data_IF_638802484615
#
_entry.id   IF_638802484615
#
_cell.length_a   1.000
_cell.length_b   1.000
_cell.length_c   1.000
_cell.angle_alpha   90.00
_cell.angle_beta   90.00
_cell.angle_gamma   90.00
#
_symmetry.space_group_name_H-M   'P 1'
#
loop_
_entity.id
_entity.type
_entity.pdbx_description
1 polymer ?
#
# COMPACT_ATOMS: atom_id res chain seq x y z
N UNK A 1 25.93 46.41 32.89
CA UNK A 1 24.45 46.24 33.64
C UNK A 1 24.47 44.23 34.24
N UNK A 2 24.89 44.46 35.54
CA UNK A 2 25.00 42.99 36.14
C UNK A 2 23.57 42.29 35.78
N UNK A 3 23.59 41.11 34.47
CA UNK A 3 22.00 40.54 34.44
C UNK A 3 22.03 39.69 36.24
N UNK A 4 21.17 39.77 36.98
CA UNK A 4 20.93 39.14 37.90
C UNK A 4 20.09 37.90 37.49
N UNK A 5 21.27 36.93 38.78
CA UNK A 5 21.11 35.26 38.25
C UNK A 5 19.38 35.08 38.37
N UNK A 6 18.82 35.58 39.36
CA UNK A 6 17.34 35.40 38.98
C UNK A 6 16.53 35.50 37.54
N UNK A 7 16.41 36.58 37.27
CA UNK A 7 15.98 37.01 35.92
C UNK A 7 16.85 35.60 34.69
N UNK A 8 17.81 35.36 34.99
CA UNK A 8 19.22 34.76 33.82
C UNK A 8 17.72 32.88 33.89
N UNK A 9 17.62 32.51 35.42
CA UNK A 9 16.88 31.37 35.84
C UNK A 9 15.53 31.58 35.54
N UNK A 10 14.72 32.53 35.58
CA UNK A 10 13.39 32.78 34.56
C UNK A 10 13.58 32.56 33.39
N UNK A 11 14.17 33.15 32.87
CA UNK A 11 14.57 32.85 30.96
C UNK A 11 14.77 31.20 31.13
N UNK A 12 15.37 30.89 31.61
CA UNK A 12 15.91 29.36 31.21
C UNK A 12 14.33 28.85 31.52
N UNK A 13 14.15 28.51 32.76
CA UNK A 13 12.67 27.74 33.41
C UNK A 13 11.75 28.16 32.28
N UNK A 14 11.68 29.53 31.56
CA UNK A 14 10.64 29.55 30.63
C UNK A 14 11.12 28.68 28.99
N UNK A 15 12.09 28.90 28.75
CA UNK A 15 12.47 28.36 27.49
C UNK A 15 12.59 26.97 27.57
N UNK A 16 12.79 26.17 28.97
CA UNK A 16 12.58 24.74 28.97
C UNK A 16 10.64 24.24 28.81
N UNK A 17 10.35 25.22 29.92
CA UNK A 17 8.96 24.15 29.67
C UNK A 17 8.35 24.94 28.15
N UNK A 18 8.48 25.31 27.38
CA UNK A 18 8.19 25.82 26.39
C UNK A 18 8.39 24.74 25.33
N UNK A 19 9.79 24.53 25.27
CA UNK A 19 10.73 23.44 24.36
C UNK A 19 10.38 22.02 24.52
N UNK A 20 10.86 22.08 25.82
CA UNK A 20 10.78 20.45 26.22
C UNK A 20 9.77 19.14 26.07
N UNK A 21 8.57 20.09 26.59
CA UNK A 21 6.88 18.89 26.81
C UNK A 21 6.53 18.51 25.09
N UNK A 22 6.60 19.80 24.73
CA UNK A 22 6.23 19.59 23.41
C UNK A 22 7.08 18.72 22.22
N UNK A 23 8.48 19.24 22.37
CA UNK A 23 9.35 17.94 21.49
C UNK A 23 9.48 16.69 21.91
N UNK A 24 9.29 16.00 23.59
CA UNK A 24 9.16 15.28 23.63
C UNK A 24 7.48 14.35 22.98
N UNK A 25 6.75 14.63 23.30
CA UNK A 25 5.23 15.21 22.34
C UNK A 25 5.51 14.80 20.94
N UNK A 26 6.07 15.58 20.32
CA UNK A 26 6.02 15.18 18.75
C UNK A 26 6.81 14.52 17.99
N UNK A 27 7.98 14.38 19.00
CA UNK A 27 9.23 12.90 18.62
C UNK A 27 7.81 11.34 19.28
N UNK A 28 7.19 11.27 20.43
CA UNK A 28 6.62 10.46 21.11
C UNK A 28 6.04 9.02 19.89
N UNK A 29 5.62 9.65 18.46
CA UNK A 29 4.63 8.84 17.48
C UNK A 29 6.20 8.03 16.54
N UNK A 30 7.21 9.00 16.66
CA UNK A 30 7.87 8.32 15.74
C UNK A 30 9.47 7.89 16.51
N UNK A 31 9.43 7.10 17.86
CA UNK A 31 10.00 6.36 18.63
C UNK A 31 10.68 5.39 18.07
N UNK A 32 10.38 4.72 17.10
CA UNK A 32 10.38 3.80 16.30
C UNK A 32 10.91 3.57 14.52
N UNK A 33 11.02 5.22 14.57
CA UNK A 33 11.30 5.53 13.69
C UNK A 33 12.45 6.41 13.06
N UNK A 34 13.36 6.71 14.05
CA UNK A 34 14.06 7.58 14.33
C UNK A 34 15.00 7.37 13.48
N UNK A 35 15.72 8.55 12.85
CA UNK A 35 17.22 8.36 12.09
C UNK A 35 18.30 7.97 12.92
N UNK A 36 18.77 8.37 14.17
CA UNK A 36 19.67 7.95 15.06
C UNK A 36 19.22 7.12 16.04
N UNK A 37 20.93 6.29 16.72
CA UNK A 37 20.33 5.84 17.90
C UNK A 37 19.77 6.54 18.74
N UNK A 38 19.36 5.97 19.68
CA UNK A 38 18.58 6.78 20.83
C UNK A 38 19.41 7.24 22.20
N UNK A 39 20.63 7.19 22.23
CA UNK A 39 21.68 7.63 22.76
C UNK A 39 22.15 8.76 22.06
N UNK A 40 22.27 8.93 20.81
CA UNK A 40 22.92 9.94 19.92
C UNK A 40 21.49 10.96 19.72
N UNK A 41 20.05 10.51 19.47
CA UNK A 41 18.91 11.17 19.70
C UNK A 41 18.77 12.31 20.61
N UNK A 42 19.11 11.57 22.21
CA UNK A 42 19.18 11.79 23.35
C UNK A 42 20.41 12.94 23.44
N UNK A 43 21.35 13.09 23.09
CA UNK A 43 22.87 13.40 22.91
C UNK A 43 22.36 15.11 21.54
N UNK A 44 21.43 14.79 21.02
CA UNK A 44 21.23 15.66 19.90
C UNK A 44 20.39 16.75 20.27
N UNK A 45 19.53 16.25 21.44
CA UNK A 45 18.07 16.75 21.92
C UNK A 45 18.81 17.49 23.28
N UNK A 46 19.55 17.00 24.19
CA UNK A 46 20.45 17.99 25.13
C UNK A 46 21.37 19.08 23.86
N UNK A 47 22.04 18.93 23.02
CA UNK A 47 22.74 20.29 22.24
C UNK A 47 21.82 21.30 21.96
N UNK A 48 20.52 20.58 21.04
CA UNK A 48 19.52 21.78 21.31
C UNK A 48 18.38 22.54 21.94
N UNK A 49 18.60 21.66 22.83
CA UNK A 49 18.23 22.47 24.06
C UNK A 49 18.99 23.41 24.75
N UNK A 50 20.46 22.86 24.85
CA UNK A 50 21.21 24.12 25.50
C UNK A 50 21.27 25.20 24.40
N UNK A 51 21.00 25.52 22.74
CA UNK A 51 21.23 26.22 22.21
C UNK A 51 19.99 26.99 21.93
N UNK A 52 18.67 26.66 22.71
CA UNK A 52 17.42 27.25 22.75
C UNK A 52 17.50 28.16 23.90
N UNK A 53 18.01 27.42 25.10
CA UNK A 53 18.50 28.17 26.74
C UNK A 53 19.22 29.54 26.27
N UNK A 54 20.64 28.94 25.04
CA UNK A 54 21.08 30.43 24.48
C UNK A 54 20.33 31.74 24.03
N UNK A 55 19.91 30.91 22.67
CA UNK A 55 18.87 31.90 21.98
C UNK A 55 17.48 32.46 22.96
N UNK A 56 17.22 32.29 24.13
CA UNK A 56 15.99 32.63 24.61
C UNK A 56 17.05 33.71 25.98
N UNK A 57 17.94 33.26 26.21
CA UNK A 57 18.77 34.48 27.15
C UNK A 57 19.05 35.34 26.35
N UNK A 58 19.90 35.69 25.09
CA UNK A 58 19.92 36.52 23.86
C UNK A 58 18.91 37.17 23.64
N UNK A 59 17.50 36.57 23.28
CA UNK A 59 16.38 37.32 22.97
C UNK A 59 15.82 38.25 24.23
N UNK A 60 16.10 38.04 25.33
CA UNK A 60 16.04 38.18 26.66
C UNK A 60 16.24 39.77 26.98
N UNK A 61 17.76 39.71 26.25
CA UNK A 61 19.33 40.46 27.27
C UNK A 61 19.70 41.17 25.69
N UNK A 62 18.88 41.17 24.55
CA UNK A 62 19.32 41.84 23.15
C UNK A 62 19.16 43.09 23.57
N UNK A 63 20.48 44.29 23.04
CA UNK A 63 19.41 45.86 22.96
C UNK A 63 18.78 46.05 21.64
N UNK A 64 17.46 45.95 21.50
CA UNK A 64 16.82 46.59 20.23
C UNK A 64 15.58 45.87 20.61
N UNK A 65 14.83 45.58 19.40
CA UNK A 65 13.50 44.57 18.95
C UNK A 65 13.53 43.60 18.11
N UNK A 66 14.47 43.44 18.57
CA UNK A 66 15.05 41.82 17.81
C UNK A 66 14.65 40.60 18.30
N UNK A 67 14.01 40.39 19.30
CA UNK A 67 13.02 39.70 19.74
C UNK A 67 12.29 39.04 18.92
N UNK A 68 11.76 39.09 17.91
CA UNK A 68 10.93 38.23 16.23
C UNK A 68 11.64 37.59 15.68
N UNK A 69 12.84 37.90 15.55
CA UNK A 69 13.97 37.21 14.50
C UNK A 69 15.06 36.60 15.12
N UNK A 70 14.75 36.05 16.36
CA UNK A 70 16.10 35.20 17.36
C UNK A 70 14.66 34.55 17.32
N UNK A 71 13.39 34.24 17.54
CA UNK A 71 12.44 33.53 17.53
C UNK A 71 11.89 32.86 16.47
N UNK A 72 11.44 33.33 15.52
CA UNK A 72 11.86 33.12 14.48
C UNK A 72 13.38 31.95 13.59
N UNK A 73 14.62 32.28 14.39
CA UNK A 73 15.86 31.51 14.11
C UNK A 73 15.43 30.04 15.18
N UNK A 74 15.17 30.44 16.14
CA UNK A 74 14.64 29.43 17.25
C UNK A 74 13.63 28.20 16.76
N UNK A 75 12.42 28.38 16.41
CA UNK A 75 11.68 27.72 15.39
C UNK A 75 12.65 27.25 13.92
N UNK A 76 12.99 27.72 13.65
CA UNK A 76 13.66 27.09 11.97
C UNK A 76 14.59 26.32 12.60
N UNK A 77 15.22 26.28 13.88
CA UNK A 77 16.21 25.41 14.69
C UNK A 77 15.40 24.12 14.79
N UNK A 78 14.25 24.34 15.32
CA UNK A 78 13.89 23.59 16.29
C UNK A 78 13.00 22.51 15.23
N UNK A 79 12.50 23.17 13.81
CA UNK A 79 11.89 21.94 12.96
C UNK A 79 13.36 21.58 11.87
N UNK A 80 13.73 21.51 11.99
CA UNK A 80 15.22 21.71 11.18
C UNK A 80 15.88 19.85 12.05
N UNK A 81 16.23 20.56 13.05
CA UNK A 81 16.31 19.30 14.25
C UNK A 81 15.44 18.19 13.80
N UNK A 82 14.03 18.61 14.19
CA UNK A 82 12.87 17.52 14.12
C UNK A 82 12.89 16.47 12.47
N UNK A 83 13.01 17.52 11.95
CA UNK A 83 12.83 17.09 10.36
C UNK A 83 14.12 15.82 10.15
N UNK A 84 15.59 16.19 11.04
CA UNK A 84 16.58 15.65 10.71
C UNK A 84 16.44 13.84 11.27
N UNK A 85 15.76 14.52 12.67
CA UNK A 85 15.61 13.61 13.68
C UNK A 85 14.83 12.08 13.05
N UNK A 86 13.74 12.13 12.14
CA UNK A 86 12.73 11.47 12.19
C UNK A 86 13.01 10.67 10.41
N UNK A 87 12.80 9.12 10.44
CA UNK A 87 12.94 8.44 8.99
C UNK A 87 11.41 8.15 8.54
N UNK A 88 10.75 9.51 8.24
CA UNK A 88 9.53 9.34 7.84
C UNK A 88 9.11 10.03 6.97
N UNK A 89 7.60 9.96 6.12
CA UNK A 89 7.15 10.39 5.38
C UNK A 89 6.94 12.44 5.74
N UNK A 90 7.63 13.31 4.84
CA UNK A 90 7.29 14.92 5.13
C UNK A 90 5.98 14.73 5.64
N UNK A 91 4.64 14.50 5.47
CA UNK A 91 3.60 15.07 5.38
C UNK A 91 3.26 14.44 6.84
N UNK A 92 3.51 13.02 7.08
CA UNK A 92 3.47 12.68 8.72
C UNK A 92 4.16 13.52 9.60
N UNK A 93 5.60 14.23 9.37
CA UNK A 93 6.44 14.93 10.43
C UNK A 93 5.82 15.71 10.10
N UNK A 94 5.43 16.99 9.25
CA UNK A 94 5.07 18.30 8.91
C UNK A 94 3.49 18.59 10.08
N UNK A 95 3.02 17.42 9.92
CA UNK A 95 1.64 17.63 9.91
C UNK A 95 1.21 17.44 11.66
N UNK A 96 2.67 17.00 12.45
CA UNK A 96 2.96 16.10 13.59
C UNK A 96 3.31 17.56 13.93
N UNK A 97 4.19 18.27 13.51
CA UNK A 97 5.13 19.49 13.76
C UNK A 97 4.68 20.89 14.67
N UNK A 98 3.44 21.12 13.39
CA UNK A 98 2.43 22.18 12.92
C UNK A 98 1.10 21.67 14.07
N UNK A 99 0.98 20.45 14.38
CA UNK A 99 0.04 19.95 15.21
C UNK A 99 0.24 20.42 16.77
N UNK A 100 1.37 19.70 17.31
CA UNK A 100 2.32 20.23 18.54
C UNK A 100 2.54 21.49 18.17
N UNK A 101 2.67 22.46 17.22
CA UNK A 101 2.79 24.20 17.36
C UNK A 101 1.94 24.46 17.86
N UNK A 102 0.02 24.20 17.06
CA UNK A 102 -1.01 25.03 17.64
C UNK A 102 -0.93 24.54 19.19
N UNK A 103 -0.48 23.16 20.00
CA UNK A 103 -1.01 23.19 20.70
C UNK A 103 -0.19 23.92 21.94
N UNK A 104 1.07 24.05 21.62
CA UNK A 104 2.06 24.83 22.20
C UNK A 104 1.35 26.41 22.16
N UNK A 105 1.02 26.66 21.31
CA UNK A 105 0.41 28.12 21.31
C UNK A 105 -0.67 28.22 22.15
N UNK A 106 -1.59 26.94 22.27
CA UNK A 106 -2.90 27.37 23.34
C UNK A 106 -2.24 27.26 24.59
N UNK A 107 -1.35 26.24 24.95
CA UNK A 107 -1.03 26.59 26.27
C UNK A 107 -0.30 27.82 26.67
N UNK A 108 0.58 28.59 25.89
CA UNK A 108 0.92 29.94 25.97
C UNK A 108 -0.21 30.96 26.29
N UNK A 109 -1.01 30.42 25.42
CA UNK A 109 -2.45 31.73 25.38
C UNK A 109 -3.09 31.66 27.14
N UNK A 110 -3.61 30.04 27.15
CA UNK A 110 -4.29 29.97 28.44
C UNK A 110 -3.31 30.43 29.63
N UNK A 111 -2.11 29.78 29.32
CA UNK A 111 -1.27 30.74 30.79
C UNK A 111 -0.99 31.89 30.75
N UNK A 112 -1.34 32.82 30.10
CA UNK A 112 -1.14 34.47 30.09
C UNK A 112 -2.57 35.26 30.06
N UNK A 113 -3.41 34.47 30.04
CA UNK A 113 -4.88 34.59 30.21
C UNK A 113 -5.16 34.16 31.70
N UNK A 114 -4.61 33.00 32.38
CA UNK A 114 -5.02 32.79 33.92
C UNK A 114 -4.04 33.11 34.59
N UNK A 115 -2.85 34.05 34.09
CA UNK A 115 -2.10 34.62 34.76
C UNK A 115 -2.29 36.44 35.01
N UNK A 116 -3.19 36.85 34.14
CA UNK A 116 -3.38 38.08 34.35
C UNK A 116 -4.90 37.84 35.18
N UNK A 117 -5.42 36.90 35.08
CA UNK A 117 -6.64 36.68 36.18
C UNK A 117 -5.96 36.68 37.50
N UNK A 118 -4.65 36.00 38.30
CA UNK A 118 -4.42 35.75 39.10
C UNK A 118 -3.09 36.80 39.73
N UNK A 119 -2.77 37.38 38.83
CA UNK A 119 -1.35 38.12 39.01
C UNK A 119 -1.68 39.77 37.90
N UNK A 120 -2.43 40.39 37.94
CA UNK A 120 -2.56 40.97 36.93
C UNK A 120 -1.03 42.04 37.09
N UNK A 121 -1.08 42.33 38.01
CA UNK A 121 0.59 43.78 38.25
C UNK A 121 1.93 43.05 37.15
N UNK A 122 2.05 41.58 37.61
CA UNK A 122 2.96 40.57 37.39
C UNK A 122 2.82 40.52 35.68
N UNK A 123 1.48 40.26 35.27
CA UNK A 123 1.43 39.99 33.90
C UNK A 123 1.70 40.67 33.09
N UNK A 124 1.93 42.37 33.07
CA UNK A 124 2.34 43.01 32.47
C UNK A 124 4.19 43.36 32.50
N UNK A 125 4.70 42.85 32.98
CA UNK A 125 6.08 42.90 32.86
C UNK A 125 6.60 41.57 31.93
N UNK A 126 8.05 41.54 31.31
CA UNK A 126 8.55 41.16 30.62
C UNK A 126 9.25 40.13 31.15
N UNK A 127 9.28 38.71 30.92
CA UNK A 127 9.77 38.00 31.62
C UNK A 127 9.99 37.51 33.42
N UNK A 128 8.93 36.90 34.06
CA UNK A 128 8.14 36.67 35.34
C UNK A 128 8.34 35.18 35.42
N UNK A 129 8.38 35.12 37.22
CA UNK A 129 8.18 33.51 37.51
C UNK A 129 6.62 33.24 37.64
N UNK A 130 5.68 34.39 37.15
CA UNK A 130 4.40 34.11 37.21
C UNK A 130 3.72 33.40 36.07
N UNK A 131 4.42 33.92 35.05
CA UNK A 131 4.26 32.66 34.11
C UNK A 131 4.83 31.65 33.60
N UNK A 132 5.95 31.23 34.47
CA UNK A 132 6.48 30.33 33.88
C UNK A 132 5.50 29.00 35.19
N UNK A 133 5.32 29.73 36.55
CA UNK A 133 4.62 28.58 36.93
C UNK A 133 3.11 28.16 36.11
N UNK A 134 2.08 29.26 35.78
CA UNK A 134 0.67 29.32 35.04
C UNK A 134 1.56 28.43 33.36
N UNK A 135 2.54 28.50 33.25
CA UNK A 135 2.43 27.53 31.80
C UNK A 135 2.86 26.50 32.45
N UNK A 136 3.79 26.28 33.30
CA UNK A 136 3.55 24.55 34.15
C UNK A 136 2.50 24.10 34.37
N UNK A 137 1.38 24.51 35.09
CA UNK A 137 0.15 24.16 35.99
C UNK A 137 -0.98 23.63 33.83
N UNK A 138 -1.01 24.89 33.53
CA UNK A 138 -2.07 24.76 32.02
C UNK A 138 -1.38 23.10 31.21
N UNK A 139 0.27 23.02 31.19
CA UNK A 139 0.63 21.94 30.54
C UNK A 139 0.94 20.91 31.06
N UNK A 140 0.94 20.62 32.87
CA UNK A 140 0.72 19.32 33.46
C UNK A 140 -1.06 19.03 33.28
N UNK A 141 -1.63 19.89 33.25
CA UNK A 141 -3.20 19.91 32.91
C UNK A 141 -3.36 19.33 31.28
N UNK A 142 -2.94 20.16 30.67
CA UNK A 142 -3.09 19.56 28.79
C UNK A 142 -1.76 18.18 28.81
N UNK A 143 -1.49 17.75 29.30
CA UNK A 143 -0.55 16.87 29.08
C UNK A 143 -1.26 15.05 29.66
N UNK A 144 -1.93 15.22 30.35
CA UNK A 144 -2.91 13.75 30.29
C UNK A 144 -3.43 13.59 29.37
N UNK A 145 -4.95 14.35 28.91
CA UNK A 145 -5.24 13.73 27.87
C UNK A 145 -4.65 14.05 26.53
N UNK A 146 -3.62 14.74 26.38
CA UNK A 146 -2.60 14.91 25.06
C UNK A 146 -1.66 13.59 24.95
N UNK A 147 -1.19 13.47 26.34
CA UNK A 147 -0.36 11.73 26.36
C UNK A 147 -1.59 10.16 25.90
N UNK A 148 -2.55 10.48 26.59
CA UNK A 148 -3.32 9.46 26.20
C UNK A 148 -3.87 9.41 25.03
N UNK A 149 -4.44 11.01 23.89
CA UNK A 149 -4.65 11.09 22.63
C UNK A 149 -3.00 10.14 21.74
N UNK A 150 -2.22 10.63 22.26
CA UNK A 150 -0.51 10.24 21.36
C UNK A 150 -0.71 8.63 21.61
N UNK A 151 -0.86 8.23 22.76
CA UNK A 151 -0.46 7.14 22.74
C UNK A 151 -2.08 6.13 22.33
N UNK A 152 -3.39 6.16 22.23
CA UNK A 152 -3.77 5.55 22.02
C UNK A 152 -4.70 5.75 20.36
N UNK A 153 -4.54 6.75 20.00
CA UNK A 153 -5.00 7.42 18.34
C UNK A 153 -4.20 7.92 17.72
N UNK A 154 -3.13 8.66 18.04
CA UNK A 154 -2.63 9.32 16.86
C UNK A 154 -0.98 8.10 16.71
N UNK A 155 -0.45 7.64 17.49
CA UNK A 155 0.86 6.97 17.45
C UNK A 155 0.33 5.87 16.52
N UNK A 156 -1.12 5.18 16.70
CA UNK A 156 -1.20 3.71 16.01
C UNK A 156 -1.77 4.50 14.30
N UNK A 157 -2.15 5.02 14.34
CA UNK A 157 -2.58 5.93 13.16
C UNK A 157 -1.76 6.41 11.98
N UNK A 158 -0.44 7.10 12.94
CA UNK A 158 1.20 7.20 11.96
C UNK A 158 1.91 5.87 12.07
N UNK A 159 1.55 4.66 12.56
CA UNK A 159 3.02 3.75 12.31
C UNK A 159 1.94 2.91 11.63
N UNK A 160 0.50 2.26 11.68
CA UNK A 160 0.02 1.34 11.12
C UNK A 160 -0.70 1.57 9.14
N UNK A 161 -0.37 2.68 9.18
CA UNK A 161 -0.46 3.13 7.54
C UNK A 161 0.56 3.44 6.92
N UNK A 162 0.82 2.51 6.00
CA UNK A 162 2.30 2.24 5.08
C UNK A 162 2.57 3.06 4.16
N UNK A 163 1.53 3.72 3.37
CA UNK A 163 1.65 4.09 2.33
C UNK A 163 1.77 5.41 2.19
N UNK A 164 1.59 6.22 3.23
CA UNK A 164 1.83 7.89 3.47
C UNK A 164 0.70 8.47 2.87
N UNK A 165 -0.06 8.17 1.84
CA UNK A 165 -0.69 9.11 0.59
C UNK A 165 -1.42 10.40 1.36
N UNK A 166 -2.36 9.47 2.22
CA UNK A 166 -3.48 10.42 3.59
C UNK A 166 -2.67 11.52 3.72
N UNK A 167 -1.26 11.21 4.19
CA UNK A 167 -0.64 12.35 5.15
C UNK A 167 -0.29 13.36 4.19
N UNK A 168 -0.39 13.18 2.64
CA UNK A 168 0.28 14.06 1.33
C UNK A 168 -0.34 15.27 1.63
N UNK A 169 -1.50 15.56 2.25
CA UNK A 169 -2.09 17.10 1.65
C UNK A 169 -2.75 17.10 3.40
N UNK A 170 -2.92 16.02 4.40
CA UNK A 170 -3.67 16.36 5.97
C UNK A 170 -2.50 17.53 6.37
N UNK A 171 -1.67 17.83 6.43
CA UNK A 171 -0.65 19.01 6.81
C UNK A 171 -1.00 20.12 6.68
N UNK A 172 -2.18 20.32 5.93
CA UNK A 172 -2.51 22.16 5.32
C UNK A 172 -3.59 22.01 6.18
N UNK A 173 -4.41 20.98 6.62
CA UNK A 173 -5.34 21.56 7.92
C UNK A 173 -4.73 22.23 9.04
N UNK A 174 -3.41 21.46 9.69
CA UNK A 174 -2.84 22.07 10.90
C UNK A 174 -1.99 23.80 10.45
N UNK A 175 -1.54 23.71 9.61
CA UNK A 175 -0.85 24.54 8.75
C UNK A 175 -2.20 26.29 8.92
N UNK A 176 -3.56 25.91 8.03
CA UNK A 176 -4.07 27.03 7.92
C UNK A 176 -4.39 27.32 9.52
N UNK A 177 -4.75 26.88 10.65
CA UNK A 177 -4.96 27.03 12.09
C UNK A 177 -3.79 27.58 12.64
N UNK A 178 -2.39 27.17 11.93
CA UNK A 178 -0.70 27.56 12.83
C UNK A 178 -1.12 29.33 11.93
N UNK A 179 -1.37 29.19 10.55
CA UNK A 179 -1.72 30.90 9.83
C UNK A 179 -3.01 31.76 10.53
N UNK A 180 -3.53 31.16 10.68
CA UNK A 180 -5.23 32.00 11.46
C UNK A 180 -4.21 32.68 12.56
N UNK A 181 -3.62 31.97 13.57
CA UNK A 181 -3.30 32.34 15.02
C UNK A 181 -2.07 33.06 14.78
N UNK A 182 -0.89 32.65 13.75
CA UNK A 182 0.13 33.39 13.19
C UNK A 182 -0.55 35.05 13.12
N UNK A 183 -1.28 35.84 11.94
CA UNK A 183 -2.07 36.27 11.68
C UNK A 183 -2.48 37.37 12.85
N UNK A 184 -3.43 36.33 13.78
CA UNK A 184 -4.01 36.94 14.92
C UNK A 184 -2.97 38.06 15.96
N UNK A 185 -1.80 37.31 16.10
CA UNK A 185 -1.11 37.76 16.98
C UNK A 185 0.08 38.79 16.55
N UNK A 186 0.00 38.13 14.81
CA UNK A 186 1.40 39.15 14.49
C UNK A 186 1.14 40.34 13.19
N UNK A 187 -0.12 39.85 13.12
CA UNK A 187 -1.20 40.66 11.69
C UNK A 187 -1.28 41.91 11.84
N UNK A 188 -1.28 42.19 13.30
CA UNK A 188 -1.51 43.45 14.12
C UNK A 188 -0.51 44.53 14.49
N UNK A 189 0.68 44.87 13.54
CA UNK A 189 1.87 45.82 13.95
C UNK A 189 1.78 46.90 14.76
N UNK A 190 0.57 47.12 15.64
CA UNK A 190 0.35 48.30 16.08
C UNK A 190 0.09 47.78 17.57
N UNK A 191 0.18 46.41 17.85
CA UNK A 191 -0.02 46.23 19.25
C UNK A 191 0.93 45.08 19.54
N UNK A 192 1.35 44.96 20.61
CA UNK A 192 2.45 43.99 21.23
C UNK A 192 1.71 42.79 21.19
N UNK A 193 1.98 41.58 21.08
CA UNK A 193 1.56 40.17 21.23
C UNK A 193 1.01 40.02 22.64
N UNK A 194 1.64 40.73 23.41
CA UNK A 194 1.19 40.79 25.04
C UNK A 194 0.01 41.46 25.23
N UNK A 195 -0.28 42.55 24.20
CA UNK A 195 -1.71 43.39 24.71
C UNK A 195 -2.94 42.59 24.06
N UNK A 196 -2.75 41.93 23.02
CA UNK A 196 -3.42 41.16 22.29
C UNK A 196 -4.04 39.60 23.47
N UNK A 197 -2.54 38.69 24.08
CA UNK A 197 -3.12 38.28 24.84
C UNK A 197 -3.79 38.33 26.42
N UNK A 198 -3.98 39.91 26.22
CA UNK A 198 -4.67 40.37 27.87
C UNK A 198 -6.23 40.37 27.54
N UNK A 199 -6.30 40.63 26.30
CA UNK A 199 -7.59 41.25 25.72
C UNK A 199 -8.12 39.78 26.21
N UNK A 200 -9.91 39.61 26.82
CA UNK A 200 -10.10 38.34 27.09
C UNK A 200 -11.39 37.82 26.29
N UNK A 201 -11.42 38.81 25.10
CA UNK A 201 -12.49 38.30 23.63
C UNK A 201 -11.24 37.64 22.94
N UNK A 202 -10.13 38.26 22.94
CA UNK A 202 -9.35 37.48 21.84
C UNK A 202 -8.64 36.64 22.21
N UNK A 203 -8.37 35.84 23.10
CA UNK A 203 -8.68 34.56 24.04
C UNK A 203 -9.46 34.14 24.21
N UNK A 204 -10.22 34.22 24.49
CA UNK A 204 -11.55 33.23 23.82
C UNK A 204 -11.67 32.75 22.57
N UNK A 205 -11.70 33.58 21.97
CA UNK A 205 -12.02 33.39 20.20
C UNK A 205 -10.68 32.39 19.66
N UNK A 206 -9.12 32.90 20.32
CA UNK A 206 -8.40 31.84 19.80
C UNK A 206 -8.33 30.29 20.68
N UNK A 207 -9.16 30.73 21.48
CA UNK A 207 -9.32 29.37 22.68
C UNK A 207 -10.28 28.25 21.83
N UNK A 208 -11.38 28.73 21.39
CA UNK A 208 -12.39 28.45 20.77
C UNK A 208 -11.52 27.63 19.32
N UNK A 209 -10.75 28.62 18.44
CA UNK A 209 -10.42 28.12 17.30
C UNK A 209 -9.50 26.70 17.42
N UNK A 210 -8.53 26.89 18.50
CA UNK A 210 -7.58 25.84 18.98
C UNK A 210 -8.42 24.68 19.38
N UNK A 211 -9.48 24.72 20.51
CA UNK A 211 -10.11 23.63 20.55
C UNK A 211 -10.99 22.42 19.40
N UNK A 212 -11.68 23.96 18.59
CA UNK A 212 -12.22 23.15 17.07
C UNK A 212 -10.87 22.80 16.02
N UNK A 213 -9.53 23.25 16.35
CA UNK A 213 -8.31 22.41 15.69
C UNK A 213 -7.91 21.08 16.49
N UNK A 214 -7.95 20.91 17.56
CA UNK A 214 -7.73 19.75 18.69
C UNK A 214 -8.65 18.86 18.07
N UNK A 215 -10.20 19.30 17.95
CA UNK A 215 -11.66 18.48 17.67
C UNK A 215 -10.68 17.85 16.19
N UNK A 216 -10.86 18.50 15.38
CA UNK A 216 -10.97 18.00 13.60
C UNK A 216 -9.55 17.16 14.20
N UNK A 217 -8.00 17.32 14.51
CA UNK A 217 -7.29 16.48 14.50
C UNK A 217 -7.38 14.92 15.13
N UNK A 218 -8.70 14.99 15.85
CA UNK A 218 -8.97 14.33 16.89
C UNK A 218 -9.54 13.16 15.96
N UNK A 219 -10.62 13.53 15.12
CA UNK A 219 -11.47 13.01 14.02
C UNK A 219 -11.10 12.65 12.69
N UNK A 220 -9.92 13.23 11.94
CA UNK A 220 -9.56 12.92 11.20
C UNK A 220 -8.35 11.64 11.18
N UNK A 221 -7.75 11.85 12.38
CA UNK A 221 -6.81 11.05 12.93
C UNK A 221 -7.69 9.42 13.30
N UNK A 222 -8.54 9.26 13.78
CA UNK A 222 -9.75 8.64 14.20
C UNK A 222 -10.40 7.64 13.17
N UNK A 223 -10.68 9.02 11.74
CA UNK A 223 -11.11 8.40 10.71
C UNK A 223 -9.78 7.42 10.16
N UNK A 224 -8.81 8.10 9.88
CA UNK A 224 -7.50 7.31 9.36
C UNK A 224 -7.35 5.96 9.88
N UNK A 225 -7.49 5.56 11.03
CA UNK A 225 -7.07 4.79 11.46
C UNK A 225 -8.08 3.46 11.77
N UNK A 226 -9.67 3.82 11.54
CA UNK A 226 -10.40 3.01 11.13
C UNK A 226 -10.78 2.60 9.49
N UNK A 227 -9.85 3.31 8.83
CA UNK A 227 -10.30 2.92 7.62
C UNK A 227 -8.54 1.75 7.42
N UNK A 228 -8.01 2.31 7.40
CA UNK A 228 -6.53 1.40 8.41
C UNK A 228 -7.28 0.10 8.40
N UNK A 229 -7.81 0.01 9.70
CA UNK A 229 -8.45 -1.38 10.07
C UNK A 229 -9.43 -2.18 9.42
N UNK A 230 -10.32 -1.42 8.47
CA UNK A 230 -11.33 -1.70 7.51
C UNK A 230 -10.63 -2.23 6.12
N UNK A 231 -9.59 -1.46 5.95
CA UNK A 231 -8.81 -2.42 5.02
C UNK A 231 -8.22 -3.84 5.14
N UNK A 232 -7.71 -3.95 6.37
CA UNK A 232 -7.08 -5.07 7.22
C UNK A 232 -7.89 -6.16 7.44
N UNK A 233 -9.07 -6.00 7.06
CA UNK A 233 -10.21 -6.70 7.32
C UNK A 233 -10.95 -7.60 6.37
N UNK A 234 -11.01 -6.30 5.24
CA UNK A 234 -11.21 -6.70 4.30
C UNK A 234 -10.33 -7.69 3.64
N UNK A 235 -9.00 -7.51 3.55
CA UNK A 235 -7.77 -8.05 3.31
C UNK A 235 -8.04 -9.78 3.62
N UNK A 236 -7.85 -9.21 5.42
CA UNK A 236 -7.98 -11.14 6.29
C UNK A 236 -9.26 -11.85 5.46
N UNK A 237 -10.51 -10.98 5.28
CA UNK A 237 -11.93 -11.87 4.55
C UNK A 237 -11.33 -12.11 3.43
N UNK A 238 -10.35 -11.75 2.37
CA UNK A 238 -10.44 -12.36 1.00
C UNK A 238 -9.92 -13.14 1.36
N UNK A 239 -9.08 -13.47 2.15
CA UNK A 239 -7.67 -14.87 2.24
C UNK A 239 -8.57 -15.63 2.84
N UNK A 240 -9.36 -15.66 3.59
CA UNK A 240 -10.19 -16.72 4.07
C UNK A 240 -11.18 -16.98 3.42
N UNK A 241 -11.53 -16.24 2.59
CA UNK A 241 -12.93 -16.62 1.00
C UNK A 241 -11.71 -17.59 0.64
N UNK A 242 -10.66 -17.35 0.04
CA UNK A 242 -9.56 -17.99 -0.88
C UNK A 242 -9.53 -19.35 -0.35
N UNK A 243 -9.39 -19.80 1.17
CA UNK A 243 -8.98 -20.68 1.57
C UNK A 243 -10.03 -21.58 1.91
N UNK A 244 -11.45 -21.28 1.62
CA UNK A 244 -12.28 -22.21 1.83
C UNK A 244 -12.94 -22.24 0.17
N UNK A 245 -12.30 -21.58 -0.14
CA UNK A 245 -12.41 -21.99 -1.95
C UNK A 245 -11.58 -23.56 -2.29
N UNK A 246 -10.27 -23.17 -1.67
CA UNK A 246 -9.45 -24.02 -2.06
C UNK A 246 -10.28 -25.64 -1.39
N UNK A 247 -10.46 -25.64 0.05
CA UNK A 247 -10.65 -26.70 0.83
C UNK A 247 -12.10 -27.09 0.02
N UNK A 248 -12.59 -26.13 -0.53
CA UNK A 248 -14.62 -27.07 -0.83
C UNK A 248 -13.74 -27.69 -2.54
N UNK A 249 -12.94 -26.91 -3.27
CA UNK A 249 -12.36 -27.58 -4.17
C UNK A 249 -11.37 -29.23 -3.89
N UNK A 250 -10.99 -29.32 -2.89
CA UNK A 250 -10.24 -30.32 -2.22
C UNK A 250 -11.63 -31.21 -2.07
N UNK A 251 -12.13 -31.15 -1.04
CA UNK A 251 -13.81 -32.08 -0.51
C UNK A 251 -14.19 -32.40 -2.24
N UNK A 252 -13.78 -31.86 -3.32
CA UNK A 252 -14.65 -32.41 -4.47
C UNK A 252 -13.99 -33.30 -5.29
N UNK A 253 -12.67 -32.68 -5.51
CA UNK A 253 -11.59 -33.89 -5.37
C UNK A 253 -11.79 -35.37 -4.61
N UNK A 254 -11.84 -35.48 -3.41
CA UNK A 254 -11.80 -36.73 -2.38
C UNK A 254 -12.74 -36.88 -2.88
N UNK A 255 -14.29 -36.74 -2.84
CA UNK A 255 -15.32 -36.94 -3.54
C UNK A 255 -15.45 -38.03 -4.98
N UNK A 256 -14.70 -37.15 -5.87
CA UNK A 256 -14.50 -38.01 -7.01
C UNK A 256 -13.24 -39.15 -7.29
N UNK A 257 -12.16 -38.93 -6.72
CA UNK A 257 -11.49 -40.03 -6.08
C UNK A 257 -12.15 -41.39 -5.45
N UNK A 258 -12.85 -41.09 -4.61
CA UNK A 258 -13.83 -42.23 -3.83
C UNK A 258 -14.83 -42.44 -4.79
N UNK A 259 -15.56 -41.80 -5.33
CA UNK A 259 -16.36 -42.34 -6.65
C UNK A 259 -15.70 -43.34 -7.79
N UNK A 260 -14.38 -42.95 -8.37
CA UNK A 260 -13.38 -43.62 -9.28
C UNK A 260 -13.09 -45.27 -8.45
N UNK A 261 -12.77 -45.13 -7.31
CA UNK A 261 -12.20 -46.23 -6.32
C UNK A 261 -13.45 -47.20 -6.07
N UNK A 262 -14.55 -46.63 -6.17
CA UNK A 262 -16.14 -47.29 -5.82
C UNK A 262 -16.22 -48.30 -6.84
N UNK A 263 -16.35 -47.50 -8.31
CA UNK A 263 -15.97 -48.22 -9.58
C UNK A 263 -15.54 -48.91 -10.23
N UNK A 264 -14.25 -48.99 -9.73
CA UNK A 264 -13.05 -49.87 -9.78
C UNK A 264 -13.05 -51.15 -9.09
N UNK A 265 -13.70 -51.12 -7.75
CA UNK A 265 -13.55 -52.92 -6.72
C UNK A 265 -15.36 -52.91 -7.58
N UNK A 266 -16.16 -51.91 -8.15
CA UNK A 266 -17.02 -53.20 -8.54
C UNK A 266 -16.70 -53.81 -9.60
N UNK A 267 -15.99 -53.25 -10.68
CA UNK A 267 -15.34 -54.05 -11.84
C UNK A 267 -14.81 -55.27 -11.31
N UNK A 268 -13.77 -55.02 -10.06
CA UNK A 268 -12.81 -56.03 -10.03
C UNK A 268 -13.59 -57.24 -9.39
N UNK A 269 -15.08 -56.59 -8.70
CA UNK A 269 -16.13 -57.71 -8.68
C UNK A 269 -16.56 -58.94 -9.05
N UNK A 270 -17.01 -57.87 -9.95
CA UNK A 270 -17.49 -58.57 -11.26
C UNK A 270 -17.05 -59.66 -11.86
N UNK A 271 -15.40 -59.18 -12.24
CA UNK A 271 -14.49 -59.86 -12.64
C UNK A 271 -13.87 -61.64 -12.43
N UNK A 272 -13.97 -60.90 -11.04
CA UNK A 272 -13.79 -62.51 -9.48
C UNK A 272 -15.05 -63.29 -10.14
N UNK A 273 -16.26 -62.96 -10.05
CA UNK A 273 -17.25 -63.91 -10.30
C UNK A 273 -17.79 -64.35 -11.45
N UNK A 274 -16.63 -63.97 -12.19
CA UNK A 274 -17.01 -64.86 -14.35
C UNK A 274 -15.81 -65.62 -13.51
N UNK A 275 -14.90 -65.15 -13.01
CA UNK A 275 -13.71 -66.21 -12.69
C UNK A 275 -14.19 -67.28 -12.07
N UNK A 276 -14.75 -67.40 -10.86
CA UNK A 276 -14.81 -68.01 -9.98
C UNK A 276 -16.35 -69.37 -10.42
N UNK A 277 -17.19 -68.30 -11.20
CA UNK A 277 -18.36 -69.46 -12.00
C UNK A 277 -17.74 -70.30 -12.91
N UNK A 278 -16.49 -69.80 -13.32
CA UNK A 278 -15.80 -70.49 -14.65
C UNK A 278 -15.96 -69.97 -16.03
N UNK A 279 -17.07 -69.09 -16.25
CA UNK A 279 -17.83 -68.25 -17.05
C UNK A 279 -16.62 -67.44 -18.27
N UNK A 280 -16.06 -68.14 -18.79
CA UNK A 280 -14.67 -67.15 -19.57
C UNK A 280 -14.77 -66.58 -20.62
N UNK A 281 -16.19 -66.96 -21.35
CA UNK A 281 -16.64 -66.24 -22.24
C UNK A 281 -17.19 -64.98 -22.18
N UNK A 282 -18.05 -64.77 -20.90
CA UNK A 282 -18.85 -63.66 -20.35
C UNK A 282 -17.55 -62.69 -19.74
N UNK A 283 -16.64 -63.50 -19.11
CA UNK A 283 -15.45 -62.30 -18.16
C UNK A 283 -14.99 -61.94 -19.79
N UNK A 284 -14.52 -62.36 -21.42
CA UNK A 284 -13.58 -62.14 -22.64
C UNK A 284 -14.87 -60.82 -22.80
N UNK A 285 -15.69 -60.77 -22.58
CA UNK A 285 -16.76 -59.79 -23.59
C UNK A 285 -16.92 -58.64 -22.37
N UNK A 286 -16.86 -58.92 -21.21
CA UNK A 286 -17.17 -57.76 -20.35
C UNK A 286 -15.26 -57.14 -20.35
N UNK A 287 -14.51 -57.74 -20.80
CA UNK A 287 -12.98 -57.04 -20.25
C UNK A 287 -13.11 -56.44 -21.79
N UNK A 288 -13.38 -56.64 -22.74
CA UNK A 288 -13.69 -55.74 -24.04
C UNK A 288 -14.32 -54.75 -23.72
N UNK A 289 -15.44 -54.84 -23.51
CA UNK A 289 -16.67 -53.61 -23.00
C UNK A 289 -15.78 -52.58 -22.13
N UNK A 290 -15.41 -53.14 -21.18
CA UNK A 290 -14.86 -52.37 -20.58
C UNK A 290 -13.71 -51.76 -20.61
N UNK A 291 -12.88 -52.44 -21.65
CA UNK A 291 -11.31 -51.64 -22.44
C UNK A 291 -12.07 -50.64 -23.16
N UNK A 292 -13.05 -50.66 -24.36
CA UNK A 292 -13.90 -49.55 -24.91
C UNK A 292 -14.51 -48.64 -23.89
N UNK A 293 -15.22 -48.97 -22.70
CA UNK A 293 -15.43 -47.49 -22.14
C UNK A 293 -14.31 -46.75 -20.99
N UNK A 294 -13.13 -47.13 -21.06
CA UNK A 294 -11.96 -46.67 -20.78
C UNK A 294 -11.52 -45.33 -22.31
N UNK A 295 -11.25 -44.24 -21.73
CA UNK A 295 -10.71 -43.17 -22.84
C UNK A 295 -8.84 -43.23 -23.16
N UNK A 296 -9.71 -43.30 -24.21
CA UNK A 296 -8.00 -44.25 -25.48
C UNK A 296 -6.95 -42.56 -24.55
N UNK A 297 -6.08 -43.16 -23.64
CA UNK A 297 -4.89 -42.59 -23.25
C UNK A 297 -3.74 -43.24 -23.87
N UNK A 298 -3.80 -42.82 -25.35
CA UNK A 298 -2.77 -42.59 -25.51
C UNK A 298 -2.15 -41.40 -25.22
N UNK A 299 -0.90 -41.46 -24.59
CA UNK A 299 -0.74 -40.01 -24.46
C UNK A 299 0.15 -39.16 -25.43
N UNK A 300 -1.26 -38.53 -26.18
CA UNK A 300 -0.49 -37.05 -27.19
C UNK A 300 0.55 -36.23 -26.63
N UNK A 301 1.72 -36.72 -27.47
CA UNK A 301 2.96 -35.75 -26.96
C UNK A 301 3.30 -35.36 -27.79
N UNK A 302 2.98 -33.74 -27.75
CA UNK A 302 3.10 -32.79 -28.62
C UNK A 302 4.51 -31.74 -28.84
N UNK A 303 5.16 -32.05 -27.21
CA UNK A 303 6.56 -31.62 -27.34
C UNK A 303 7.10 -32.40 -25.92
N UNK A 304 8.52 -32.06 -26.23
CA UNK A 304 9.57 -33.05 -24.94
C UNK A 304 9.29 -32.19 -23.75
N UNK A 305 9.01 -30.82 -23.79
CA UNK A 305 8.72 -29.77 -22.21
C UNK A 305 6.85 -30.23 -21.39
N UNK A 306 7.05 -30.51 -20.28
CA UNK A 306 6.42 -31.38 -19.63
C UNK A 306 5.13 -30.16 -19.20
N UNK A 307 5.39 -28.92 -19.28
CA UNK A 307 4.46 -28.07 -18.51
C UNK A 307 3.83 -27.24 -20.05
N UNK A 308 4.61 -27.57 -21.29
CA UNK A 308 3.90 -26.97 -22.57
C UNK A 308 3.28 -28.21 -23.06
N UNK A 309 3.78 -29.05 -23.19
CA UNK A 309 3.14 -30.37 -23.29
C UNK A 309 1.70 -30.46 -22.81
N UNK A 310 1.24 -30.18 -21.07
CA UNK A 310 0.25 -30.50 -20.40
C UNK A 310 -0.75 -29.11 -21.08
N UNK A 311 -0.12 -28.19 -21.35
CA UNK A 311 -1.37 -26.87 -21.86
C UNK A 311 -1.89 -27.33 -23.36
N UNK A 312 -0.77 -28.21 -23.70
CA UNK A 312 -1.07 -28.74 -25.48
C UNK A 312 -2.14 -29.68 -25.38
N UNK A 313 -2.13 -30.53 -24.57
CA UNK A 313 -2.92 -31.59 -24.63
C UNK A 313 -4.55 -31.19 -24.36
N UNK A 314 -4.77 -30.20 -23.03
CA UNK A 314 -5.65 -30.23 -22.52
C UNK A 314 -6.42 -28.77 -23.87
N UNK A 315 -5.75 -27.99 -24.48
CA UNK A 315 -6.37 -27.15 -25.45
C UNK A 315 -6.90 -27.87 -26.71
N UNK A 316 -6.24 -28.84 -26.83
CA UNK A 316 -5.95 -30.19 -28.03
C UNK A 316 -7.32 -30.88 -27.67
N UNK A 317 -7.86 -31.40 -26.52
CA UNK A 317 -9.28 -31.80 -26.17
C UNK A 317 -10.30 -30.82 -26.05
N UNK A 318 -9.94 -29.89 -25.92
CA UNK A 318 -10.82 -28.50 -25.53
C UNK A 318 -11.54 -28.20 -27.20
N UNK A 319 -10.63 -28.06 -28.08
CA UNK A 319 -10.68 -28.08 -29.74
C UNK A 319 -11.68 -29.13 -30.25
N UNK A 320 -11.19 -30.31 -29.96
CA UNK A 320 -11.78 -31.94 -30.12
C UNK A 320 -13.46 -31.52 -29.84
N UNK A 321 -13.98 -31.32 -28.68
CA UNK A 321 -15.07 -31.21 -28.05
C UNK A 321 -15.92 -30.09 -28.82
N UNK A 322 -15.07 -29.01 -29.27
CA UNK A 322 -15.66 -27.96 -29.84
C UNK A 322 -15.71 -27.86 -32.03
N UNK A 323 -15.53 -29.38 -32.30
CA UNK A 323 -15.34 -29.48 -33.11
C UNK A 323 -14.21 -28.67 -34.85
N UNK A 324 -13.39 -28.02 -33.54
CA UNK A 324 -12.39 -27.24 -33.99
C UNK A 324 -11.15 -28.01 -34.35
N UNK A 325 -10.46 -27.72 -35.56
CA UNK A 325 -9.40 -28.50 -36.29
C UNK A 325 -8.42 -27.74 -35.78
N UNK A 326 -7.90 -29.01 -34.58
CA UNK A 326 -6.15 -28.25 -34.23
C UNK A 326 -5.44 -29.18 -34.77
N UNK A 327 -4.38 -28.28 -35.21
CA UNK A 327 -2.90 -28.61 -35.78
C UNK A 327 -1.71 -28.30 -34.97
N UNK A 328 -0.99 -28.69 -34.67
CA UNK A 328 0.04 -28.72 -33.71
C UNK A 328 1.14 -28.81 -34.26
N UNK A 329 2.21 -27.69 -34.51
CA UNK A 329 3.99 -28.27 -35.12
C UNK A 329 5.20 -27.62 -33.76
N UNK A 330 5.16 -28.58 -32.72
CA UNK A 330 6.34 -27.65 -31.61
C UNK A 330 7.28 -28.76 -31.57
N UNK A 331 8.55 -27.95 -31.31
CA UNK A 331 9.97 -28.40 -31.08
C UNK A 331 10.71 -27.94 -29.66
N UNK A 332 9.92 -27.78 -28.99
CA UNK A 332 10.08 -27.18 -27.52
C UNK A 332 11.19 -28.31 -26.72
N UNK A 333 11.81 -27.96 -26.38
CA UNK A 333 13.17 -29.18 -25.62
C UNK A 333 12.65 -29.41 -24.09
N UNK A 334 12.68 -30.66 -23.16
CA UNK A 334 12.64 -30.99 -22.50
C UNK A 334 12.90 -29.76 -21.27
N UNK A 335 14.10 -29.06 -21.53
CA UNK A 335 15.15 -28.45 -20.67
C UNK A 335 14.76 -26.74 -21.34
N UNK A 336 14.23 -25.69 -21.29
CA UNK A 336 14.84 -24.33 -21.34
C UNK A 336 14.77 -23.93 -20.51
N UNK A 337 15.74 -22.34 -20.43
CA UNK A 337 15.46 -21.57 -19.50
C UNK A 337 14.69 -20.52 -19.11
N UNK A 338 13.26 -20.78 -19.24
CA UNK A 338 12.24 -19.96 -19.09
C UNK A 338 11.86 -20.94 -17.86
N UNK A 339 10.99 -20.17 -16.68
CA UNK A 339 10.63 -20.66 -15.82
C UNK A 339 9.32 -21.61 -16.62
N UNK A 340 9.04 -22.62 -15.94
CA UNK A 340 7.59 -23.58 -16.14
C UNK A 340 6.27 -22.67 -16.03
N UNK A 341 6.43 -22.06 -15.44
CA UNK A 341 5.14 -21.14 -14.98
C UNK A 341 4.78 -20.46 -16.33
N UNK A 342 6.02 -19.90 -16.84
CA UNK A 342 5.64 -19.02 -18.08
C UNK A 342 5.55 -19.59 -19.41
N UNK A 343 6.24 -20.85 -19.22
CA UNK A 343 6.09 -21.57 -20.27
C UNK A 343 4.89 -22.24 -20.85
N UNK A 344 3.96 -22.20 -19.22
CA UNK A 344 2.63 -22.81 -19.59
C UNK A 344 1.65 -21.80 -19.92
N UNK A 345 2.06 -19.87 -18.91
CA UNK A 345 1.14 -19.30 -19.17
C UNK A 345 1.16 -18.69 -20.60
N UNK A 346 1.82 -18.40 -21.01
CA UNK A 346 2.46 -17.93 -22.74
C UNK A 346 1.55 -18.89 -23.79
N UNK A 347 1.63 -20.28 -24.21
CA UNK A 347 0.55 -21.05 -24.94
C UNK A 347 -0.82 -20.77 -24.67
N UNK A 348 -1.08 -20.86 -22.64
CA UNK A 348 -2.30 -21.24 -21.88
C UNK A 348 -3.16 -19.89 -22.95
N UNK A 349 -2.55 -18.93 -22.52
CA UNK A 349 -3.04 -17.10 -22.85
C UNK A 349 -3.64 -17.27 -24.22
N UNK A 350 -2.76 -17.73 -25.35
CA UNK A 350 -2.77 -17.22 -26.72
C UNK A 350 -4.05 -18.37 -27.33
N UNK A 351 -4.02 -19.69 -26.76
CA UNK A 351 -4.73 -20.86 -27.28
C UNK A 351 -5.88 -20.44 -26.52
N UNK A 352 -6.32 -19.90 -25.45
CA UNK A 352 -7.52 -19.44 -24.45
C UNK A 352 -8.55 -18.26 -25.83
N UNK A 353 -7.84 -17.62 -26.35
CA UNK A 353 -8.03 -16.64 -26.85
C UNK A 353 -8.25 -17.68 -28.28
N UNK A 354 -7.61 -18.61 -28.91
CA UNK A 354 -7.93 -18.64 -30.28
C UNK A 354 -9.04 -19.72 -30.11
N UNK A 355 -9.42 -20.63 -28.82
CA UNK A 355 -10.69 -21.16 -28.65
C UNK A 355 -11.69 -20.65 -28.61
N UNK A 356 -11.68 -19.46 -27.83
CA UNK A 356 -12.61 -18.33 -27.72
C UNK A 356 -13.33 -17.51 -28.70
N UNK A 357 -12.08 -17.80 -29.58
CA UNK A 357 -12.26 -16.62 -31.05
C UNK A 357 -13.00 -17.02 -32.21
N UNK A 358 -12.94 -18.79 -31.98
CA UNK A 358 -13.42 -20.43 -32.97
C UNK A 358 -15.05 -20.40 -32.52
N UNK A 359 -15.28 -19.62 -30.62
CA UNK A 359 -16.51 -20.14 -30.38
C UNK A 359 -17.48 -19.80 -30.85
N UNK A 360 -17.64 -18.38 -31.78
CA UNK A 360 -18.10 -18.02 -32.30
C UNK A 360 -18.75 -18.38 -33.73
N UNK A 361 -20.33 -18.75 -33.90
CA UNK A 361 -21.44 -19.38 -34.49
C UNK A 361 -21.29 -18.65 -35.67
N UNK A 362 -20.57 -17.39 -36.24
CA UNK A 362 -20.31 -17.34 -37.09
C UNK A 362 -18.79 -17.00 -37.95
N UNK A 363 -18.20 -18.38 -37.50
CA UNK A 363 -16.84 -18.83 -37.90
C UNK A 363 -16.84 -19.53 -39.12
N UNK A 364 -16.89 -20.13 -39.80
CA UNK A 364 -16.88 -20.94 -41.04
C UNK A 364 -15.41 -21.72 -40.60
N UNK A 365 -14.77 -23.05 -40.98
CA UNK A 365 -13.86 -23.72 -40.64
C UNK A 365 -13.15 -23.51 -39.51
N UNK A 366 -13.72 -23.70 -38.38
CA UNK A 366 -13.04 -23.46 -37.27
C UNK A 366 -11.51 -24.08 -37.21
N UNK A 367 -10.78 -23.29 -36.93
CA UNK A 367 -9.01 -23.89 -36.97
C UNK A 367 -8.26 -22.99 -36.27
N UNK A 368 -7.55 -23.99 -35.46
CA UNK A 368 -6.37 -23.03 -34.94
C UNK A 368 -4.59 -23.62 -34.82
N UNK A 369 -3.58 -22.91 -35.64
CA UNK A 369 -2.61 -23.60 -36.20
C UNK A 369 -1.72 -22.53 -34.48
N UNK A 370 -0.87 -24.09 -33.91
CA UNK A 370 -0.23 -23.88 -33.07
C UNK A 370 1.61 -24.38 -33.92
N UNK A 371 2.29 -23.02 -33.78
CA UNK A 371 3.95 -23.34 -33.97
C UNK A 371 4.70 -23.34 -32.94
N UNK A 372 5.67 -24.05 -32.71
CA UNK A 372 6.83 -23.68 -31.31
C UNK A 372 8.09 -24.34 -31.36
N UNK A 373 9.21 -23.67 -31.48
CA UNK A 373 10.16 -23.83 -31.85
C UNK A 373 11.49 -23.05 -31.21
N UNK A 374 12.33 -23.85 -30.73
CA UNK A 374 13.94 -23.00 -30.50
C UNK A 374 14.76 -23.07 -31.36
N UNK A 375 15.45 -21.63 -31.64
CA UNK A 375 16.55 -21.56 -32.08
C UNK A 375 17.11 -20.40 -32.24
N UNK A 376 18.37 -20.12 -31.88
CA UNK A 376 19.58 -19.45 -31.94
C UNK A 376 18.97 -18.43 -30.57
N UNK A 377 19.30 -19.37 -29.09
CA UNK A 377 19.03 -18.81 -28.16
C UNK A 377 17.77 -17.94 -27.98
N UNK A 378 16.68 -18.49 -28.67
CA UNK A 378 15.08 -18.09 -28.67
C UNK A 378 14.10 -18.76 -28.69
N UNK A 379 13.14 -18.73 -28.18
CA UNK A 379 11.51 -19.48 -28.25
C UNK A 379 10.69 -18.52 -29.21
N UNK A 380 10.29 -19.24 -30.26
CA UNK A 380 9.38 -18.87 -30.95
C UNK A 380 7.76 -19.52 -30.90
N UNK A 381 7.03 -18.56 -30.42
CA UNK A 381 5.88 -19.55 -30.51
C UNK A 381 4.57 -18.89 -31.42
N UNK A 382 3.93 -19.45 -32.36
CA UNK A 382 2.84 -18.73 -32.91
C UNK A 382 1.84 -19.90 -32.65
N UNK A 383 0.72 -18.63 -32.49
CA UNK A 383 -1.20 -19.25 -32.37
C UNK A 383 -1.71 -18.63 -33.53
N UNK A 384 -1.96 -19.19 -34.54
CA UNK A 384 -2.97 -18.87 -35.61
C UNK A 384 -4.34 -19.31 -35.31
N UNK A 385 -5.26 -18.24 -35.49
CA UNK A 385 -6.91 -19.14 -35.83
C UNK A 385 -7.62 -18.44 -36.14
N UNK A 386 -8.89 -19.39 -36.91
CA UNK A 386 -10.24 -18.25 -37.72
C UNK A 386 -10.77 -17.71 -37.26
N UNK A 387 -10.79 -16.29 -37.63
CA UNK A 387 -11.45 -14.72 -37.15
C UNK A 387 -11.95 -14.31 -37.64
N UNK A 388 -13.77 -13.59 -37.24
CA UNK A 388 -14.20 -12.92 -38.33
C UNK A 388 -14.77 -11.95 -37.12
N UNK A 389 -14.29 -11.01 -36.42
CA UNK A 389 -14.00 -10.00 -36.22
C UNK A 389 -12.98 -8.58 -36.75
N UNK A 390 -13.12 -7.60 -35.98
CA UNK A 390 -12.30 -6.50 -36.05
C UNK A 390 -11.46 -6.16 -34.83
N UNK A 391 -10.14 -5.97 -35.25
CA UNK A 391 -9.12 -5.80 -34.01
C UNK A 391 -9.34 -3.99 -33.60
N UNK A 392 -9.84 -3.81 -32.08
CA UNK A 392 -9.78 -2.07 -31.96
C UNK A 392 -8.71 -2.20 -31.02
N UNK A 393 -8.01 -1.08 -31.29
CA UNK A 393 -6.76 -0.56 -30.29
C UNK A 393 -7.24 0.69 -29.64
N UNK A 394 -6.45 0.71 -28.42
CA UNK A 394 -6.30 1.76 -27.69
C UNK A 394 -5.37 2.78 -28.47
N UNK A 395 -5.29 4.19 -28.08
CA UNK A 395 -4.24 5.34 -28.46
C UNK A 395 -3.12 4.76 -27.90
N UNK A 396 -2.67 3.89 -27.55
CA UNK A 396 -1.09 3.81 -27.24
C UNK A 396 -1.46 1.71 -27.44
N UNK A 397 -1.57 1.59 -28.51
CA UNK A 397 -1.58 0.20 -29.41
C UNK A 397 -2.37 -0.95 -29.10
N UNK A 398 -2.71 -0.77 -27.91
CA UNK A 398 -3.04 -2.35 -27.36
C UNK A 398 -4.42 -2.71 -27.92
N UNK A 399 -4.18 -3.91 -27.87
CA UNK A 399 -5.53 -4.65 -28.07
C UNK A 399 -7.30 -4.12 -27.07
N UNK A 400 -7.86 -4.46 -27.43
CA UNK A 400 -8.87 -3.69 -26.55
C UNK A 400 -9.90 -5.24 -26.50
N UNK A 401 -10.00 -5.86 -25.49
CA UNK A 401 -10.71 -7.02 -24.94
C UNK A 401 -12.30 -6.91 -25.28
N UNK A 402 -12.69 -7.75 -26.44
CA UNK A 402 -14.38 -7.64 -26.84
C UNK A 402 -14.98 -8.56 -25.64
N UNK A 403 -14.30 -9.33 -24.34
CA UNK A 403 -15.03 -9.46 -23.68
C UNK A 403 -15.48 -9.03 -22.62
N UNK A 404 -14.87 -7.59 -22.40
CA UNK A 404 -14.88 -6.92 -21.12
C UNK A 404 -14.66 -5.69 -21.64
N UNK A 405 -15.24 -4.76 -20.91
CA UNK A 405 -15.02 -3.39 -20.79
C UNK A 405 -13.26 -2.44 -20.52
N UNK A 406 -12.45 -3.07 -21.38
CA UNK A 406 -10.86 -2.51 -20.92
C UNK A 406 -10.07 -3.65 -21.98
N UNK A 407 -8.93 -3.27 -21.17
CA UNK A 407 -8.04 -4.17 -21.57
C UNK A 407 -8.00 -5.35 -21.64
N UNK A 408 -7.66 -6.40 -22.81
CA UNK A 408 -7.23 -8.04 -22.46
C UNK A 408 -6.63 -8.37 -21.56
N UNK A 409 -7.28 -8.89 -20.11
CA UNK A 409 -6.04 -9.35 -19.37
C UNK A 409 -4.71 -10.51 -19.87
N UNK A 410 -5.00 -11.38 -20.68
CA UNK A 410 -4.64 -12.75 -21.24
C UNK A 410 -3.74 -11.83 -22.30
N UNK A 411 -3.60 -10.64 -23.13
CA UNK A 411 -2.95 -10.18 -24.38
C UNK A 411 -1.81 -9.41 -23.16
N UNK A 412 -2.30 -8.72 -22.00
CA UNK A 412 -1.31 -8.27 -21.63
C UNK A 412 -0.07 -9.16 -20.41
N UNK A 413 -0.60 -10.07 -19.95
CA UNK A 413 0.02 -11.08 -19.19
C UNK A 413 0.93 -11.74 -20.33
N UNK A 414 0.98 -11.73 -21.70
CA UNK A 414 1.65 -12.30 -22.73
C UNK A 414 2.42 -11.09 -22.59
N UNK A 415 2.11 -10.15 -23.17
CA UNK A 415 2.98 -8.81 -22.95
C UNK A 415 4.10 -8.53 -22.06
N UNK A 416 3.52 -9.04 -20.53
CA UNK A 416 4.18 -8.42 -19.73
C UNK A 416 5.44 -9.62 -19.60
N UNK A 417 5.04 -11.02 -19.53
CA UNK A 417 6.09 -11.97 -19.87
C UNK A 417 7.23 -12.05 -20.66
N UNK A 418 6.77 -11.71 -22.25
CA UNK A 418 7.77 -11.78 -23.31
C UNK A 418 8.85 -10.28 -22.87
N UNK A 419 8.33 -8.90 -22.16
CA UNK A 419 8.84 -8.34 -22.19
C UNK A 419 9.87 -8.45 -20.53
N UNK A 420 9.77 -9.36 -19.45
CA UNK A 420 10.85 -9.67 -19.14
C UNK A 420 12.04 -10.63 -19.34
N UNK A 421 11.68 -11.54 -20.51
CA UNK A 421 12.00 -12.45 -21.28
C UNK A 421 12.71 -11.69 -22.29
N UNK A 422 13.13 -10.38 -22.41
CA UNK A 422 13.80 -9.54 -23.40
C UNK A 422 13.32 -9.32 -24.87
N UNK A 423 12.03 -10.34 -24.96
CA UNK A 423 11.29 -10.25 -25.96
C UNK A 423 10.43 -9.40 -26.70
N UNK A 424 9.38 -9.63 -27.61
CA UNK A 424 8.84 -9.37 -28.67
C UNK A 424 7.10 -9.84 -28.58
N UNK A 425 6.53 -9.22 -28.75
CA UNK A 425 4.89 -9.90 -29.43
C UNK A 425 4.50 -8.86 -30.08
N UNK A 426 3.49 -10.02 -31.42
CA UNK A 426 2.89 -8.84 -32.46
C UNK A 426 1.64 -10.17 -32.55
N UNK A 427 0.69 -9.25 -32.52
CA UNK A 427 -0.75 -9.67 -33.06
C UNK A 427 -1.46 -8.88 -34.20
N UNK A 428 -2.07 -9.74 -34.97
CA UNK A 428 -2.25 -8.76 -36.37
C UNK A 428 -3.53 -9.58 -36.65
N UNK A 429 -4.68 -9.45 -37.63
CA UNK A 429 -5.38 -9.82 -38.45
C UNK A 429 -5.97 -9.61 -39.46
N UNK A 430 -5.70 -10.83 -40.30
CA UNK A 430 -5.74 -10.84 -41.66
C UNK A 430 -6.45 -11.64 -42.74
N UNK A 431 -7.12 -11.50 -43.38
CA UNK A 431 -7.58 -12.41 -44.60
C UNK A 431 -8.21 -13.75 -43.55
N UNK A 432 -9.41 -12.92 -42.53
CA UNK A 432 -9.97 -14.19 -41.64
C UNK A 432 -9.22 -15.02 -40.49
N UNK A 433 -7.97 -14.01 -40.69
CA UNK A 433 -7.35 -15.45 -39.72
C UNK A 433 -6.56 -14.11 -38.75
N UNK A 434 -6.84 -14.45 -37.37
CA UNK A 434 -5.81 -13.86 -36.26
C UNK A 434 -3.96 -14.61 -35.82
N UNK A 435 -3.44 -14.01 -36.02
CA UNK A 435 -1.57 -14.10 -36.02
C UNK A 435 -1.41 -13.43 -34.66
N UNK A 436 -1.36 -14.62 -34.05
CA UNK A 436 -0.60 -14.54 -33.04
C UNK A 436 1.05 -14.95 -32.48
N UNK A 437 1.71 -14.06 -32.50
CA UNK A 437 3.53 -14.40 -32.29
C UNK A 437 4.31 -13.83 -31.43
N UNK A 438 4.93 -14.69 -30.78
CA UNK A 438 5.81 -14.38 -29.62
C UNK A 438 7.24 -14.97 -29.67
N UNK A 439 8.12 -14.03 -29.44
CA UNK A 439 9.30 -14.46 -29.50
C UNK A 439 10.32 -14.02 -28.01
N UNK A 440 10.49 -14.80 -27.39
CA UNK A 440 11.21 -14.95 -25.96
C UNK A 440 12.69 -15.33 -25.84
N UNK A 441 13.42 -14.24 -25.15
CA UNK A 441 15.17 -15.09 -25.05
C UNK A 441 15.22 -15.68 -24.13
N UNK A 442 16.30 -16.94 -24.99
CA UNK A 442 16.63 -18.47 -23.82
C UNK A 442 17.79 -17.65 -23.29
N UNK A 443 18.04 -17.06 -22.45
CA UNK A 443 19.29 -16.71 -21.80
C UNK A 443 20.23 -18.36 -21.95
N UNK A 444 21.76 -17.37 -22.17
CA UNK A 444 22.73 -18.63 -22.36
C UNK A 444 22.80 -20.11 -21.27
#
# INVERSE_FOLDING_TARGET
MMLSFYRLAEVAIYSLLNFLPFLALALYPFRHSLRFSINTTFFLIVLVTILQLFLGAWAAFAPGNNTGTISAVSTILYAAFYFLAIKKHFGKTFFTLLMISNLANLAVISSKTIENLFFPDLAVQSYRWSFSLMLAVVEIILAIPLFFYMKKVYTPAVEKEPSGFEWRYLWVIPATFYVMWYYAFYGNASKSSLEIALRPKNTLFLFIINVGAIFIYYVVTRLILEQTKTLLLTERNHELTMQTVQYENLQEKITEVRRAKHDVRHHITLMQEYLNTRNYAALSEYLKQYRMSLPDDTPVQFCANTAANAVLVYFAQQAKEQGITYLVKTGIPEKINIPETDISVLPGNLLENAVDACKSKQTPDKKIIVRANTDGGSLCITVDNTFTGTLAHTPDGNLVSTKHKGLGLGTRSVKNIVNQHGGICRFEAKDGMFYASVLCQIGE
#
